data_IF_333013676260
#
_entry.id   IF_333013676260
#
_cell.length_a   1.000
_cell.length_b   1.000
_cell.length_c   1.000
_cell.angle_alpha   90.00
_cell.angle_beta   90.00
_cell.angle_gamma   90.00
#
_symmetry.space_group_name_H-M   'P 1'
#
loop_
_entity.id
_entity.type
_entity.pdbx_description
1 polymer ?
#
# COMPACT_ATOMS: atom_id res chain seq x y z
N UNK A 1 7.00 -48.29 -24.59
CA UNK A 1 7.52 -47.89 -26.41
C UNK A 1 8.65 -47.49 -26.23
N UNK A 2 9.54 -48.48 -26.18
CA UNK A 2 11.04 -48.25 -26.35
C UNK A 2 11.50 -46.72 -27.19
N UNK A 3 12.03 -45.72 -26.39
CA UNK A 3 12.73 -44.29 -27.09
C UNK A 3 14.01 -44.93 -28.21
N UNK A 4 13.92 -44.41 -29.20
CA UNK A 4 15.11 -44.90 -30.23
C UNK A 4 16.09 -43.88 -29.44
N UNK A 5 17.01 -44.46 -29.52
CA UNK A 5 18.95 -43.66 -29.02
C UNK A 5 19.35 -43.06 -29.96
N UNK A 6 18.55 -42.66 -31.17
CA UNK A 6 18.67 -41.78 -31.93
C UNK A 6 18.27 -40.56 -31.06
N UNK A 7 16.80 -40.41 -30.67
CA UNK A 7 15.85 -39.37 -30.56
C UNK A 7 16.89 -39.08 -28.80
N UNK A 8 17.70 -39.46 -28.19
CA UNK A 8 17.85 -39.56 -26.92
C UNK A 8 19.16 -38.59 -27.31
N UNK A 9 19.99 -38.97 -28.17
CA UNK A 9 21.62 -37.98 -28.70
C UNK A 9 21.03 -36.71 -29.19
N UNK A 10 20.00 -36.78 -30.01
CA UNK A 10 19.29 -35.54 -30.92
C UNK A 10 19.09 -34.76 -29.42
N UNK A 11 18.21 -34.90 -28.57
CA UNK A 11 17.68 -34.22 -27.28
C UNK A 11 18.68 -33.92 -26.34
N UNK A 12 19.96 -34.64 -26.20
CA UNK A 12 21.42 -34.23 -25.52
C UNK A 12 21.75 -33.20 -25.82
N UNK A 13 22.18 -33.19 -27.28
CA UNK A 13 22.94 -32.00 -28.10
C UNK A 13 22.17 -30.93 -27.69
N UNK A 14 20.91 -30.82 -28.13
CA UNK A 14 20.06 -29.29 -28.03
C UNK A 14 20.35 -29.10 -26.46
N UNK A 15 20.29 -29.70 -25.69
CA UNK A 15 20.31 -29.65 -23.88
C UNK A 15 21.24 -29.16 -23.23
N UNK A 16 22.24 -30.26 -23.90
CA UNK A 16 23.93 -29.81 -23.64
C UNK A 16 24.45 -28.70 -23.51
N UNK A 17 24.21 -27.89 -23.90
CA UNK A 17 25.16 -26.56 -23.84
C UNK A 17 24.31 -25.28 -23.18
N UNK A 18 22.99 -25.49 -22.56
CA UNK A 18 22.27 -24.71 -22.18
C UNK A 18 22.70 -25.47 -20.60
N UNK A 19 22.57 -26.78 -20.23
CA UNK A 19 22.88 -27.24 -18.91
C UNK A 19 24.14 -27.00 -18.33
N UNK A 20 25.15 -26.80 -19.35
CA UNK A 20 27.03 -26.37 -19.29
C UNK A 20 26.64 -25.20 -19.00
N UNK A 21 26.10 -24.63 -19.56
CA UNK A 21 26.45 -22.79 -19.18
C UNK A 21 25.48 -22.09 -18.49
N UNK A 22 24.00 -22.77 -17.55
CA UNK A 22 23.59 -22.39 -16.76
C UNK A 22 24.39 -22.70 -15.35
N UNK A 23 24.59 -20.87 -14.87
CA UNK A 23 25.14 -20.67 -13.63
C UNK A 23 24.53 -21.68 -12.36
N UNK A 24 23.53 -21.88 -12.54
CA UNK A 24 22.72 -22.47 -11.18
C UNK A 24 22.71 -24.30 -11.49
N UNK A 25 23.72 -24.74 -12.17
CA UNK A 25 23.97 -26.12 -11.69
C UNK A 25 25.23 -26.36 -11.61
N UNK A 26 25.61 -27.12 -10.41
CA UNK A 26 26.69 -26.87 -10.01
C UNK A 26 27.73 -27.73 -10.27
N UNK A 27 29.05 -27.20 -10.27
CA UNK A 27 30.39 -27.42 -10.83
C UNK A 27 30.57 -29.11 -11.08
N UNK A 28 30.29 -29.62 -10.30
CA UNK A 28 30.55 -31.08 -9.43
C UNK A 28 29.08 -32.27 -10.46
N UNK A 29 28.05 -31.61 -10.63
CA UNK A 29 26.98 -32.07 -11.85
C UNK A 29 27.73 -31.74 -13.62
N UNK A 30 27.98 -30.61 -13.57
CA UNK A 30 28.62 -30.47 -14.85
C UNK A 30 29.75 -31.45 -14.76
N UNK A 31 30.29 -31.50 -14.12
CA UNK A 31 31.84 -32.76 -14.37
C UNK A 31 30.98 -34.29 -14.47
N UNK A 32 30.04 -34.47 -13.72
CA UNK A 32 29.35 -35.85 -13.62
C UNK A 32 28.76 -35.96 -15.24
N UNK A 33 28.28 -35.17 -15.88
CA UNK A 33 27.76 -35.12 -16.92
C UNK A 33 28.63 -35.23 -18.22
N UNK A 34 29.90 -34.41 -17.92
CA UNK A 34 31.13 -34.82 -18.95
C UNK A 34 31.69 -35.81 -18.65
N UNK A 35 32.09 -36.74 -17.94
CA UNK A 35 32.13 -38.03 -17.60
C UNK A 35 31.88 -39.18 -18.35
N UNK A 36 30.45 -38.79 -18.61
CA UNK A 36 29.87 -39.76 -18.90
C UNK A 36 30.16 -39.84 -20.94
N UNK A 37 30.08 -41.09 -21.29
CA UNK A 37 30.15 -41.47 -22.73
C UNK A 37 29.16 -41.23 -23.68
N UNK A 38 29.64 -42.35 -24.80
CA UNK A 38 28.38 -42.11 -25.31
C UNK A 38 27.64 -43.44 -25.93
N UNK A 39 27.82 -44.20 -25.11
CA UNK A 39 27.11 -45.83 -24.93
C UNK A 39 25.93 -45.50 -24.55
N UNK A 40 24.84 -46.33 -24.70
CA UNK A 40 23.87 -46.46 -25.04
C UNK A 40 22.88 -45.93 -23.16
N UNK A 41 23.84 -46.46 -22.24
CA UNK A 41 23.51 -46.45 -20.70
C UNK A 41 23.91 -45.12 -20.38
N UNK A 42 25.24 -44.50 -20.49
CA UNK A 42 25.24 -42.84 -20.16
C UNK A 42 24.88 -42.52 -20.93
N UNK A 43 24.54 -42.18 -22.17
CA UNK A 43 22.90 -41.32 -23.19
C UNK A 43 21.75 -41.59 -22.08
N UNK A 44 21.08 -42.53 -21.47
CA UNK A 44 20.13 -42.63 -20.88
C UNK A 44 20.65 -41.87 -19.63
N UNK A 45 21.75 -41.99 -18.96
CA UNK A 45 21.98 -41.03 -17.48
C UNK A 45 22.25 -39.56 -17.93
N UNK A 46 22.60 -39.05 -19.18
CA UNK A 46 22.95 -37.72 -19.83
C UNK A 46 21.45 -37.15 -19.74
N UNK A 47 20.31 -38.40 -20.27
CA UNK A 47 18.92 -38.03 -20.63
C UNK A 47 17.99 -37.43 -19.07
N UNK A 48 18.26 -38.45 -18.79
CA UNK A 48 18.26 -38.34 -17.14
C UNK A 48 18.52 -36.87 -16.18
N UNK A 49 19.83 -36.80 -16.18
CA UNK A 49 20.29 -35.24 -15.97
C UNK A 49 19.40 -34.13 -16.24
N UNK A 50 19.74 -34.01 -18.25
CA UNK A 50 18.84 -32.87 -18.25
C UNK A 50 16.89 -32.87 -17.98
N UNK A 51 16.55 -34.07 -18.28
CA UNK A 51 15.33 -34.04 -17.89
C UNK A 51 15.06 -33.22 -16.90
N UNK A 52 15.74 -33.88 -15.41
CA UNK A 52 15.74 -33.34 -14.44
C UNK A 52 15.73 -31.56 -13.96
N UNK A 53 16.96 -31.47 -14.87
CA UNK A 53 17.37 -29.56 -14.47
C UNK A 53 16.30 -29.32 -15.14
N UNK A 54 16.05 -29.21 -16.28
CA UNK A 54 14.80 -28.76 -17.24
C UNK A 54 13.31 -28.69 -16.05
N UNK A 55 13.25 -29.97 -15.25
CA UNK A 55 11.93 -29.90 -14.56
C UNK A 55 11.85 -28.68 -13.27
N UNK A 56 12.96 -28.65 -12.84
CA UNK A 56 13.43 -28.03 -11.72
C UNK A 56 13.25 -26.49 -12.55
N UNK A 57 13.80 -26.15 -13.49
CA UNK A 57 13.97 -24.87 -14.26
C UNK A 57 12.30 -24.36 -14.92
N UNK A 58 11.40 -25.19 -14.88
CA UNK A 58 9.92 -24.86 -15.34
C UNK A 58 9.09 -24.75 -14.29
N UNK A 59 9.46 -25.69 -13.12
CA UNK A 59 8.72 -25.20 -12.10
C UNK A 59 9.32 -24.03 -11.25
N UNK A 60 10.39 -23.58 -11.01
CA UNK A 60 10.64 -22.36 -11.15
C UNK A 60 9.81 -21.18 -11.29
N UNK A 61 9.97 -21.42 -13.06
CA UNK A 61 9.14 -19.91 -13.52
C UNK A 61 7.03 -20.60 -13.31
N UNK A 62 7.45 -21.63 -13.61
CA UNK A 62 5.45 -21.93 -12.98
C UNK A 62 5.24 -21.26 -11.66
N UNK A 63 6.15 -21.23 -10.67
CA UNK A 63 5.79 -20.76 -9.21
C UNK A 63 5.71 -19.36 -9.41
N UNK A 64 6.78 -18.53 -10.04
CA UNK A 64 6.74 -17.34 -10.12
C UNK A 64 6.23 -16.98 -10.90
N UNK A 65 5.48 -17.17 -11.98
CA UNK A 65 3.86 -17.31 -12.40
C UNK A 65 3.02 -17.14 -11.64
N UNK A 66 2.45 -18.37 -10.61
CA UNK A 66 1.16 -18.13 -9.99
C UNK A 66 1.70 -16.92 -9.06
N UNK A 67 2.74 -16.48 -8.81
CA UNK A 67 2.44 -15.91 -7.54
C UNK A 67 2.49 -14.08 -7.94
N UNK A 68 2.37 -14.07 -8.59
CA UNK A 68 2.46 -12.71 -10.20
C UNK A 68 1.13 -13.06 -10.53
N UNK A 69 0.73 -14.00 -10.19
CA UNK A 69 -1.24 -13.96 -10.99
C UNK A 69 -1.86 -14.11 -9.88
N UNK A 70 -1.90 -14.64 -8.61
CA UNK A 70 -2.39 -14.47 -8.08
C UNK A 70 -2.51 -13.03 -7.35
N UNK A 71 -1.53 -12.21 -6.87
CA UNK A 71 -1.07 -10.81 -6.41
C UNK A 71 -1.95 -9.92 -7.76
N UNK A 72 -2.15 -9.83 -8.88
CA UNK A 72 -2.70 -9.59 -10.21
C UNK A 72 -4.14 -10.03 -9.96
N UNK A 73 -4.62 -11.29 -9.37
CA UNK A 73 -6.30 -11.03 -9.36
C UNK A 73 -6.68 -10.63 -8.12
N UNK A 74 -5.77 -10.41 -6.98
CA UNK A 74 -6.54 -9.73 -5.63
C UNK A 74 -6.51 -8.27 -6.02
N UNK A 75 -5.28 -7.72 -6.49
CA UNK A 75 -5.50 -6.47 -6.69
C UNK A 75 -7.01 -6.26 -7.70
N UNK A 76 -7.08 -6.95 -8.93
CA UNK A 76 -8.43 -6.79 -9.56
C UNK A 76 -9.42 -7.23 -8.33
N UNK A 77 -9.42 -7.94 -7.88
CA UNK A 77 -10.56 -8.33 -6.88
C UNK A 77 -10.80 -6.88 -6.00
N UNK A 78 -9.76 -6.13 -5.49
CA UNK A 78 -9.88 -5.22 -4.27
C UNK A 78 -10.77 -4.39 -5.44
N UNK A 79 -10.17 -3.93 -6.65
CA UNK A 79 -10.38 -3.10 -7.45
C UNK A 79 -11.90 -2.96 -8.03
N UNK A 80 -12.64 -4.61 -7.84
CA UNK A 80 -13.64 -4.55 -8.58
C UNK A 80 -14.42 -4.24 -7.18
N UNK A 81 -14.11 -4.92 -6.00
CA UNK A 81 -14.72 -4.51 -4.54
C UNK A 81 -14.47 -2.56 -4.26
N UNK A 82 -13.97 -2.02 -4.53
CA UNK A 82 -13.92 -0.96 -4.60
C UNK A 82 -14.83 -0.02 -5.36
N UNK A 83 -15.16 -0.45 -6.28
CA UNK A 83 -15.64 -0.09 -7.79
C UNK A 83 -17.00 -0.46 -7.30
N UNK A 84 -17.27 -1.31 -6.50
CA UNK A 84 -18.88 -1.64 -6.04
C UNK A 84 -19.46 -0.61 -5.07
N UNK A 85 -18.35 -0.27 -4.24
CA UNK A 85 -18.55 0.13 -2.92
C UNK A 85 -18.86 1.94 -3.44
N UNK A 86 -18.32 2.06 -4.45
CA UNK A 86 -18.33 3.99 -5.66
C UNK A 86 -19.33 3.48 -6.71
N UNK A 87 -20.47 2.77 -5.91
CA UNK A 87 -21.10 2.77 -7.54
C UNK A 87 -22.06 4.29 -7.61
N UNK A 88 -21.67 4.89 -8.41
CA UNK A 88 -22.41 5.86 -9.42
C UNK A 88 -23.76 6.20 -9.18
N UNK A 89 -24.37 4.92 -8.68
CA UNK A 89 -25.77 5.44 -9.01
C UNK A 89 -26.34 4.42 -7.35
N UNK A 90 -25.89 4.33 -6.32
CA UNK A 90 -25.74 3.89 -4.70
C UNK A 90 -26.75 5.42 -4.41
N UNK A 91 -27.83 5.10 -4.16
CA UNK A 91 -28.87 6.50 -3.47
C UNK A 91 -28.29 6.88 -2.30
N UNK A 92 -27.44 5.93 -1.38
CA UNK A 92 -26.94 6.19 -0.15
C UNK A 92 -25.82 7.26 -0.68
N UNK A 93 -24.94 7.02 -1.28
CA UNK A 93 -23.69 7.84 -1.54
C UNK A 93 -23.86 9.31 -1.83
N UNK A 94 -25.13 9.62 -2.63
CA UNK A 94 -25.96 10.90 -2.97
C UNK A 94 -26.30 11.39 -1.99
N UNK A 95 -27.02 10.79 -0.88
CA UNK A 95 -27.44 11.09 -0.09
C UNK A 95 -26.55 12.05 1.24
N UNK A 96 -25.59 10.88 1.45
CA UNK A 96 -24.46 11.36 2.05
C UNK A 96 -23.78 12.41 1.57
N UNK A 97 -23.31 12.63 0.41
CA UNK A 97 -22.67 14.14 -0.44
C UNK A 97 -23.83 15.23 -0.02
N UNK A 98 -24.71 14.93 -0.23
CA UNK A 98 -26.29 15.92 -0.02
C UNK A 98 -26.10 16.79 1.19
N UNK A 99 -25.71 15.65 2.38
CA UNK A 99 -26.54 15.97 3.71
C UNK A 99 -25.28 16.60 4.09
N UNK A 100 -23.93 15.91 4.00
CA UNK A 100 -22.58 17.09 3.69
C UNK A 100 -22.57 18.31 3.22
N UNK A 101 -23.15 18.66 2.16
CA UNK A 101 -23.22 19.68 1.15
C UNK A 101 -24.29 20.60 2.10
N UNK A 102 -25.12 19.83 2.57
CA UNK A 102 -26.20 20.83 3.48
C UNK A 102 -25.33 21.45 4.94
N UNK A 103 -24.80 20.63 5.78
CA UNK A 103 -24.30 20.91 6.71
C UNK A 103 -23.03 21.59 6.55
N UNK A 104 -22.19 21.85 5.28
CA UNK A 104 -21.38 22.89 4.87
C UNK A 104 -21.90 23.79 4.77
N UNK A 105 -23.20 24.29 3.65
CA UNK A 105 -24.16 25.53 3.65
C UNK A 105 -24.26 26.16 5.11
N UNK A 106 -24.82 25.21 5.85
CA UNK A 106 -25.43 25.93 7.44
C UNK A 106 -24.10 26.74 7.83
N UNK A 107 -23.17 25.63 7.96
CA UNK A 107 -21.61 26.14 8.56
C UNK A 107 -21.16 27.66 8.02
N UNK A 108 -20.82 27.97 6.81
CA UNK A 108 -20.81 29.16 5.97
C UNK A 108 -22.38 29.94 6.57
N UNK A 109 -23.22 29.97 6.54
CA UNK A 109 -23.92 30.71 6.50
C UNK A 109 -24.10 31.03 7.67
N UNK A 110 -23.87 30.35 8.89
CA UNK A 110 -23.81 30.81 10.35
C UNK A 110 -21.98 30.92 10.74
N UNK A 111 -21.46 31.17 10.15
CA UNK A 111 -19.98 31.27 10.03
C UNK A 111 -19.66 32.90 10.74
N UNK A 112 -20.52 34.07 9.96
CA UNK A 112 -20.34 36.08 10.58
C UNK A 112 -21.35 35.91 12.12
N UNK A 113 -22.28 34.94 12.10
CA UNK A 113 -23.08 34.75 13.49
C UNK A 113 -22.27 34.56 14.38
N UNK A 114 -21.49 33.59 14.39
CA UNK A 114 -20.20 32.80 15.32
C UNK A 114 -19.41 33.73 15.55
N UNK A 115 -18.71 34.40 14.38
CA UNK A 115 -17.45 35.26 14.69
C UNK A 115 -18.07 36.43 15.33
N UNK A 116 -19.82 37.41 15.25
CA UNK A 116 -19.65 38.24 16.12
C UNK A 116 -20.01 38.00 17.60
N UNK A 117 -20.37 36.69 17.72
CA UNK A 117 -20.49 36.03 18.90
C UNK A 117 -19.20 36.20 19.89
N UNK A 118 -18.24 35.61 19.48
CA UNK A 118 -16.97 35.62 20.02
C UNK A 118 -16.40 37.11 19.97
N UNK A 119 -16.57 38.24 19.65
CA UNK A 119 -16.63 39.53 19.16
C UNK A 119 -17.26 40.24 20.33
N UNK A 120 -18.57 39.52 20.48
CA UNK A 120 -19.37 40.31 21.67
C UNK A 120 -18.94 39.28 22.99
N UNK A 121 -18.44 38.13 23.25
CA UNK A 121 -18.02 38.01 24.31
C UNK A 121 -16.45 37.95 24.51
N UNK A 122 -15.66 38.77 23.73
CA UNK A 122 -14.32 39.35 24.13
C UNK A 122 -15.01 40.89 24.31
N UNK A 123 -15.80 41.76 23.66
CA UNK A 123 -15.86 43.23 24.59
C UNK A 123 -16.77 43.30 25.70
N UNK A 124 -17.45 41.78 26.32
CA UNK A 124 -17.72 41.50 27.66
C UNK A 124 -16.98 41.68 28.64
N UNK A 125 -16.11 40.99 28.39
CA UNK A 125 -14.67 40.62 28.72
C UNK A 125 -13.84 41.99 29.34
N UNK A 126 -13.91 43.01 28.18
CA UNK A 126 -12.84 44.21 28.08
C UNK A 126 -13.78 44.83 29.69
N UNK A 127 -15.29 44.97 29.04
CA UNK A 127 -16.28 45.81 29.80
C UNK A 127 -15.73 45.49 31.34
N UNK A 128 -15.77 44.04 31.55
CA UNK A 128 -15.87 43.69 33.15
C UNK A 128 -14.57 44.20 33.65
N UNK A 129 -13.21 44.35 32.98
CA UNK A 129 -12.17 44.76 33.31
C UNK A 129 -12.41 45.88 33.85
N UNK A 130 -12.66 46.41 32.88
CA UNK A 130 -12.68 48.14 32.57
C UNK A 130 -13.45 48.69 33.80
N UNK A 131 -14.35 48.01 34.08
CA UNK A 131 -15.48 48.11 35.21
C UNK A 131 -14.96 47.80 36.55
N UNK A 132 -14.08 46.99 36.87
CA UNK A 132 -13.34 46.50 38.14
C UNK A 132 -12.73 47.24 38.15
N UNK A 133 -11.88 48.07 37.34
CA UNK A 133 -10.49 48.66 37.44
C UNK A 133 -11.27 50.00 38.21
N UNK A 134 -12.32 50.78 37.23
CA UNK A 134 -12.83 51.80 37.59
C UNK A 134 -13.59 51.95 39.30
N UNK A 135 -13.92 50.82 39.96
CA UNK A 135 -14.06 50.61 41.12
C UNK A 135 -12.90 50.52 42.04
N UNK A 136 -11.79 49.91 41.61
CA UNK A 136 -10.53 49.63 42.12
C UNK A 136 -10.26 51.44 42.69
N UNK A 137 -10.39 52.51 41.34
CA UNK A 137 -9.79 53.65 41.09
C UNK A 137 -10.60 54.46 42.12
N UNK A 138 -11.90 54.47 41.89
CA UNK A 138 -12.99 54.97 43.05
C UNK A 138 -12.62 54.95 44.57
N UNK A 139 -12.42 53.80 44.83
CA UNK A 139 -12.29 53.50 45.75
C UNK A 139 -10.88 53.84 46.37
N UNK A 140 -9.95 54.04 45.56
CA UNK A 140 -8.57 54.75 46.01
C UNK A 140 -9.05 56.00 46.05
N UNK A 141 -9.75 56.54 45.29
CA UNK A 141 -9.96 58.00 45.10
C UNK A 141 -10.37 58.61 47.07
N UNK A 142 -11.51 57.45 46.83
CA UNK A 142 -11.90 57.70 48.56
C UNK A 142 -11.57 58.25 49.66
N UNK A 143 -10.68 57.18 49.89
CA UNK A 143 -9.58 56.35 50.77
C UNK A 143 -8.68 57.98 50.77
N UNK A 144 -8.05 58.38 49.67
CA UNK A 144 -7.16 59.60 49.92
C UNK A 144 -7.72 60.57 49.68
N UNK A 145 -9.57 61.05 49.70
CA UNK A 145 -10.18 62.40 50.49
C UNK A 145 -10.30 62.25 51.48
N UNK A 146 -10.31 61.21 52.32
CA UNK A 146 -10.84 60.53 54.04
C UNK A 146 -9.08 60.96 54.30
N UNK A 147 -8.16 60.91 53.79
CA UNK A 147 -6.90 60.97 54.53
C UNK A 147 -6.14 62.63 54.61
N UNK A 148 -6.86 62.96 53.04
CA UNK A 148 -6.23 65.00 53.53
C UNK A 148 -7.59 65.64 53.87
N UNK A 149 -8.34 65.60 54.62
CA UNK A 149 -9.41 66.00 55.46
C UNK A 149 -9.02 66.01 56.88
N UNK A 150 -7.87 65.24 57.43
CA UNK A 150 -7.26 65.02 58.43
C UNK A 150 -6.29 65.80 58.84
#
# INVERSE_FOLDING_TARGET
MAVKIETVKEKIEKDSNEFISDENVSSKLKTKFNELGNEEEDLRKKYQLLSNWKSRINNKENTVKSETSAEVADVKNIFKEIKKMVNPNNPKLFEVIFNQTKDLLQYIETSEERQLIKEEERIEREIAEKTKLLEEIKTRKKSLEKTVKL
#
